data_IF_159365807414
#
_entry.id   IF_159365807414
#
_cell.length_a   1.000
_cell.length_b   1.000
_cell.length_c   1.000
_cell.angle_alpha   90.00
_cell.angle_beta   90.00
_cell.angle_gamma   90.00
#
_symmetry.space_group_name_H-M   'P 1'
#
loop_
_entity.id
_entity.type
_entity.pdbx_description
1 polymer ?
#
# COMPACT_ATOMS: atom_id res chain seq x y z
N UNK A 1 -58.28 -19.52 -67.94
CA UNK A 1 -58.13 -18.50 -66.80
C UNK A 1 -57.50 -18.87 -65.97
N UNK A 2 -56.12 -18.79 -66.01
CA UNK A 2 -55.23 -19.10 -64.62
C UNK A 2 -55.16 -18.21 -63.72
N UNK A 3 -55.74 -18.52 -62.72
CA UNK A 3 -55.65 -17.00 -61.68
C UNK A 3 -54.54 -16.77 -60.14
N UNK A 4 -53.31 -16.21 -60.96
CA UNK A 4 -52.13 -16.57 -60.08
C UNK A 4 -52.35 -15.87 -58.50
N UNK A 5 -52.14 -16.51 -57.80
CA UNK A 5 -52.26 -15.85 -56.19
C UNK A 5 -50.73 -15.37 -55.98
N UNK A 6 -50.80 -13.88 -55.51
CA UNK A 6 -49.31 -13.86 -54.95
C UNK A 6 -49.24 -14.08 -53.97
N UNK A 7 -48.45 -14.60 -53.88
CA UNK A 7 -48.08 -15.37 -51.94
C UNK A 7 -46.99 -13.66 -51.17
N UNK A 8 -47.84 -13.12 -50.84
CA UNK A 8 -46.63 -11.89 -50.07
C UNK A 8 -46.10 -12.72 -48.95
N UNK A 9 -44.66 -12.74 -48.84
CA UNK A 9 -43.78 -13.10 -48.05
C UNK A 9 -43.90 -12.26 -47.29
N UNK A 10 -43.61 -12.26 -46.37
CA UNK A 10 -43.86 -11.30 -44.91
C UNK A 10 -42.16 -11.23 -44.36
N UNK A 11 -41.50 -9.88 -45.07
CA UNK A 11 -39.94 -9.38 -44.88
C UNK A 11 -39.04 -10.17 -43.76
N UNK A 12 -38.65 -11.20 -45.11
CA UNK A 12 -37.09 -11.47 -45.19
C UNK A 12 -36.15 -10.76 -44.84
N UNK A 13 -35.38 -10.33 -44.12
CA UNK A 13 -34.18 -9.16 -43.48
C UNK A 13 -32.86 -9.74 -44.79
N UNK A 14 -32.89 -8.20 -45.36
CA UNK A 14 -31.79 -8.78 -46.53
C UNK A 14 -30.09 -8.65 -45.68
N UNK A 15 -29.65 -9.36 -45.94
CA UNK A 15 -27.65 -9.99 -45.81
C UNK A 15 -27.26 -8.20 -45.40
N UNK A 16 -27.87 -7.38 -45.56
CA UNK A 16 -27.09 -5.97 -45.18
C UNK A 16 -27.88 -5.68 -43.66
N UNK A 17 -29.16 -6.12 -43.91
CA UNK A 17 -30.00 -5.73 -42.33
C UNK A 17 -29.55 -6.65 -41.16
N UNK A 18 -29.84 -7.89 -41.97
CA UNK A 18 -29.13 -9.16 -40.61
C UNK A 18 -27.28 -8.55 -39.86
N UNK A 19 -26.70 -7.93 -41.20
CA UNK A 19 -25.57 -7.75 -40.68
C UNK A 19 -25.41 -6.30 -39.70
N UNK A 20 -26.28 -5.80 -40.02
CA UNK A 20 -26.63 -4.00 -39.13
C UNK A 20 -27.02 -4.23 -38.30
N UNK A 21 -27.99 -4.90 -38.00
CA UNK A 21 -29.03 -5.47 -36.98
C UNK A 21 -27.95 -6.15 -35.88
N UNK A 22 -26.99 -7.23 -36.14
CA UNK A 22 -26.12 -7.55 -35.85
C UNK A 22 -24.93 -7.24 -34.71
N UNK A 23 -24.84 -6.00 -35.63
CA UNK A 23 -23.58 -4.73 -34.84
C UNK A 23 -24.33 -4.13 -34.16
N UNK A 24 -25.27 -2.90 -34.31
CA UNK A 24 -25.91 -2.46 -33.26
C UNK A 24 -26.61 -3.02 -32.16
N UNK A 25 -26.64 -4.60 -31.97
CA UNK A 25 -26.85 -5.65 -30.86
C UNK A 25 -26.08 -5.87 -30.36
N UNK A 26 -25.00 -6.34 -30.52
CA UNK A 26 -23.68 -6.19 -29.86
C UNK A 26 -23.02 -5.14 -29.54
N UNK A 27 -23.23 -4.32 -29.88
CA UNK A 27 -23.11 -2.30 -28.99
C UNK A 27 -23.95 -1.95 -28.18
N UNK A 28 -25.24 -2.42 -28.34
CA UNK A 28 -26.08 -2.48 -26.97
C UNK A 28 -25.75 -3.39 -26.08
N UNK A 29 -25.98 -4.56 -26.39
CA UNK A 29 -25.01 -5.86 -25.08
C UNK A 29 -23.87 -5.36 -24.50
N UNK A 30 -22.94 -4.93 -25.49
CA UNK A 30 -21.52 -4.04 -24.92
C UNK A 30 -21.85 -2.99 -24.34
N UNK A 31 -22.73 -2.27 -24.39
CA UNK A 31 -23.07 -0.81 -23.59
C UNK A 31 -23.84 -0.74 -22.54
N UNK A 32 -24.98 -1.83 -22.60
CA UNK A 32 -25.23 -2.12 -21.15
C UNK A 32 -24.98 -3.19 -20.29
N UNK A 33 -23.82 -3.79 -20.37
CA UNK A 33 -22.80 -4.66 -19.64
C UNK A 33 -21.65 -3.74 -19.07
N UNK A 34 -21.52 -2.55 -19.91
CA UNK A 34 -20.13 -1.85 -19.11
C UNK A 34 -20.90 -0.67 -18.10
N UNK A 35 -21.81 -0.55 -19.02
CA UNK A 35 -23.09 0.46 -17.71
C UNK A 35 -23.50 -0.63 -16.09
N UNK A 36 -23.87 -1.54 -16.84
CA UNK A 36 -23.75 -1.85 -15.71
C UNK A 36 -23.12 -2.45 -14.57
N UNK A 37 -22.23 -2.92 -15.34
CA UNK A 37 -20.70 -2.70 -14.44
C UNK A 37 -20.18 -1.36 -13.54
N UNK A 38 -20.24 -0.24 -14.29
CA UNK A 38 -20.17 0.93 -13.51
C UNK A 38 -21.16 1.28 -12.59
N UNK A 39 -22.54 0.87 -12.59
CA UNK A 39 -23.02 1.15 -11.84
C UNK A 39 -23.27 0.26 -10.57
N UNK A 40 -22.80 -0.68 -10.57
CA UNK A 40 -22.52 -1.63 -9.64
C UNK A 40 -20.97 -1.39 -8.27
N UNK A 41 -20.06 -0.82 -9.49
CA UNK A 41 -18.75 -0.12 -8.87
C UNK A 41 -19.00 0.80 -8.12
N UNK A 42 -19.82 1.90 -8.59
CA UNK A 42 -20.37 2.64 -7.75
C UNK A 42 -20.57 2.90 -6.66
N UNK A 43 -21.69 1.80 -6.53
CA UNK A 43 -22.45 1.35 -5.70
C UNK A 43 -21.64 0.66 -4.01
N UNK A 44 -20.66 -0.25 -4.98
CA UNK A 44 -19.81 -0.53 -3.67
C UNK A 44 -18.97 0.71 -3.27
N UNK A 45 -18.23 1.29 -4.19
CA UNK A 45 -17.81 2.31 -3.80
C UNK A 45 -18.45 3.38 -2.84
N UNK A 46 -19.71 3.68 -3.05
CA UNK A 46 -20.20 5.06 -2.37
C UNK A 46 -21.01 4.01 -0.73
N UNK A 47 -20.91 2.44 -0.68
CA UNK A 47 -21.45 1.52 0.58
C UNK A 47 -20.52 1.59 1.22
N UNK A 48 -18.89 1.31 0.34
CA UNK A 48 -17.42 1.36 1.51
C UNK A 48 -17.25 2.72 1.75
N UNK A 49 -17.11 3.63 1.44
CA UNK A 49 -17.31 5.03 1.42
C UNK A 49 -17.99 5.48 3.05
N UNK A 50 -18.93 5.14 2.99
CA UNK A 50 -19.74 5.39 4.61
C UNK A 50 -19.32 4.64 5.80
N UNK A 51 -18.14 3.33 5.19
CA UNK A 51 -17.57 3.19 6.48
C UNK A 51 -15.98 3.61 7.08
N UNK A 52 -15.67 4.45 6.40
CA UNK A 52 -15.12 5.98 6.23
C UNK A 52 -15.31 6.42 7.38
N UNK A 53 -16.95 6.90 7.95
CA UNK A 53 -16.70 7.24 9.33
C UNK A 53 -16.84 6.84 10.60
N UNK A 54 -16.46 5.72 10.85
CA UNK A 54 -15.88 4.83 11.65
C UNK A 54 -13.86 4.93 12.16
N UNK A 55 -13.96 5.88 12.87
CA UNK A 55 -12.14 5.62 13.04
C UNK A 55 -11.95 4.61 13.40
N UNK A 56 -10.76 4.12 12.41
CA UNK A 56 -9.82 2.91 12.03
C UNK A 56 -10.38 1.79 11.66
N UNK A 57 -11.17 1.89 10.85
CA UNK A 57 -11.98 0.93 9.91
C UNK A 57 -11.27 0.71 9.32
N UNK A 58 -11.27 -0.47 8.48
CA UNK A 58 -10.29 -0.72 7.04
C UNK A 58 -10.27 0.19 6.42
N UNK A 59 -11.90 1.29 5.81
CA UNK A 59 -12.00 1.97 4.65
C UNK A 59 -11.29 3.19 5.28
N UNK A 60 -11.28 3.57 6.16
CA UNK A 60 -10.51 4.49 7.43
C UNK A 60 -9.30 4.72 6.59
N UNK A 61 -8.54 3.88 7.32
CA UNK A 61 -7.09 3.03 6.84
C UNK A 61 -7.19 3.54 5.17
N UNK A 62 -7.66 2.74 4.23
CA UNK A 62 -7.44 2.70 2.72
C UNK A 62 -7.55 3.74 2.18
N UNK A 63 -8.29 5.15 2.97
CA UNK A 63 -8.41 6.22 2.65
C UNK A 63 -7.58 7.28 3.00
N UNK A 64 -6.82 6.86 4.32
CA UNK A 64 -5.14 7.40 4.42
C UNK A 64 -4.31 6.66 3.59
N UNK A 65 -4.16 5.74 3.58
CA UNK A 65 -3.14 5.21 2.37
C UNK A 65 -3.39 6.33 0.95
N UNK A 66 -4.72 6.36 0.48
CA UNK A 66 -4.75 7.18 -1.06
C UNK A 66 -4.82 8.63 -0.90
N UNK A 67 -4.68 8.98 0.26
CA UNK A 67 -4.72 10.16 1.04
C UNK A 67 -2.80 10.46 0.84
N UNK A 68 -1.71 9.65 1.42
CA UNK A 68 -0.64 9.55 1.37
C UNK A 68 -0.15 9.69 -0.36
N UNK A 69 -0.77 8.78 -1.09
CA UNK A 69 -0.19 8.82 -2.67
C UNK A 69 -0.74 9.83 -3.10
N UNK A 70 -1.95 10.41 -2.88
CA UNK A 70 -2.42 11.77 -3.75
C UNK A 70 -1.70 13.38 -2.63
N UNK A 71 -0.95 12.97 -1.66
CA UNK A 71 -0.63 14.55 -1.38
C UNK A 71 0.72 14.79 -1.70
N UNK A 72 0.34 15.38 -3.06
CA UNK A 72 1.53 15.93 -3.60
C UNK A 72 1.53 17.18 -3.55
N UNK A 73 2.83 17.72 -3.69
CA UNK A 73 3.28 18.96 -3.44
C UNK A 73 2.61 20.40 -4.16
N UNK A 74 2.74 21.62 -4.25
CA UNK A 74 2.41 22.07 -5.31
C UNK A 74 2.58 22.27 -6.74
N UNK A 75 3.82 21.52 -6.94
CA UNK A 75 3.92 20.83 -8.14
C UNK A 75 2.89 19.69 -8.92
N UNK A 76 2.46 18.87 -8.32
CA UNK A 76 1.43 17.90 -8.62
C UNK A 76 2.60 16.72 -8.39
N UNK A 77 3.48 16.88 -7.30
CA UNK A 77 4.38 15.56 -6.91
C UNK A 77 4.61 15.18 -6.40
N UNK A 78 4.67 14.06 -5.87
CA UNK A 78 5.21 13.72 -4.35
C UNK A 78 3.99 12.76 -3.38
N UNK A 79 4.83 11.24 -2.82
CA UNK A 79 4.23 11.13 -1.54
C UNK A 79 4.44 11.90 -0.13
N UNK A 80 3.12 11.64 0.52
CA UNK A 80 3.99 11.60 1.97
C UNK A 80 4.43 10.62 3.01
N UNK A 81 4.92 9.41 2.44
CA UNK A 81 5.84 9.03 2.81
C UNK A 81 5.76 8.69 4.20
N UNK A 82 5.64 9.62 5.23
CA UNK A 82 5.33 9.88 6.85
C UNK A 82 4.17 8.94 7.06
N UNK A 83 3.37 9.91 6.30
CA UNK A 83 1.57 9.82 6.60
C UNK A 83 1.22 8.35 5.98
N UNK A 84 1.70 7.84 4.83
CA UNK A 84 2.04 6.17 4.59
C UNK A 84 2.51 5.44 5.39
N UNK A 85 3.48 5.38 6.05
CA UNK A 85 4.10 4.84 7.40
C UNK A 85 3.64 4.93 8.86
N UNK A 86 3.27 5.94 9.03
CA UNK A 86 2.30 5.81 10.32
C UNK A 86 0.71 5.13 10.28
N UNK A 87 0.38 5.05 9.13
CA UNK A 87 -0.85 4.76 8.22
C UNK A 87 -0.94 2.94 8.52
N UNK A 88 0.16 2.89 7.62
CA UNK A 88 0.54 1.46 7.71
C UNK A 88 0.96 0.90 9.11
N UNK A 89 1.27 1.29 10.17
CA UNK A 89 2.36 1.03 11.67
C UNK A 89 0.62 0.81 12.34
N UNK A 90 -0.05 1.35 12.26
CA UNK A 90 -1.47 1.49 12.87
C UNK A 90 -2.45 0.59 12.32
N UNK A 91 -1.91 -0.20 11.53
CA UNK A 91 -2.55 -1.97 11.23
C UNK A 91 -2.30 -2.87 11.90
N UNK A 92 -3.04 -3.36 12.72
CA UNK A 92 -2.37 -4.30 13.67
C UNK A 92 -2.60 -5.46 13.30
N UNK A 93 -2.74 -6.10 12.47
CA UNK A 93 -2.06 -7.40 11.44
C UNK A 93 -2.53 -7.54 10.14
N UNK A 94 -1.77 -8.43 9.73
CA UNK A 94 -2.13 -8.71 8.28
C UNK A 94 -3.37 -9.37 8.00
N UNK A 95 -4.48 -9.99 8.69
CA UNK A 95 -5.81 -10.09 8.61
C UNK A 95 -6.31 -8.56 8.32
N UNK A 96 -5.85 -7.57 9.68
CA UNK A 96 -6.74 -6.57 9.13
C UNK A 96 -6.06 -5.62 8.05
N UNK A 97 -4.68 -5.57 7.05
CA UNK A 97 -4.02 -5.46 6.24
C UNK A 97 -4.73 -5.89 5.04
N UNK A 98 -5.09 -7.04 4.91
CA UNK A 98 -6.01 -7.38 4.04
C UNK A 98 -7.34 -6.80 3.94
N UNK A 99 -7.80 -6.72 4.92
CA UNK A 99 -9.24 -6.33 5.01
C UNK A 99 -9.20 -4.28 4.68
N UNK A 100 -8.05 -3.67 4.54
CA UNK A 100 -7.66 -2.37 4.20
C UNK A 100 -7.36 -2.78 2.78
N UNK A 101 -6.50 -3.76 2.19
CA UNK A 101 -6.62 -3.79 0.96
C UNK A 101 -7.81 -4.20 0.25
N UNK A 102 -8.65 -4.89 0.90
CA UNK A 102 -9.92 -4.86 0.14
C UNK A 102 -10.70 -4.27 -0.02
N UNK A 103 -10.55 -2.65 1.12
CA UNK A 103 -11.28 -1.81 1.19
C UNK A 103 -10.72 -0.95 0.00
N UNK A 104 -9.62 -0.42 -0.34
CA UNK A 104 -8.85 0.39 -1.09
C UNK A 104 -8.99 -0.06 -2.44
N UNK A 105 -9.48 -1.28 -2.74
CA UNK A 105 -9.92 -2.07 -4.42
C UNK A 105 -11.19 -1.92 -4.75
N UNK A 106 -12.32 -1.56 -2.85
CA UNK A 106 -13.55 -0.95 -3.26
C UNK A 106 -13.89 0.37 -3.84
N UNK A 107 -12.99 0.97 -3.08
CA UNK A 107 -12.86 2.86 -2.82
C UNK A 107 -12.60 3.11 -4.35
N UNK A 108 -11.37 2.78 -5.01
CA UNK A 108 -10.84 2.97 -5.85
C UNK A 108 -10.79 2.12 -7.19
N UNK A 109 -11.42 1.10 -7.03
CA UNK A 109 -10.87 0.11 -8.06
C UNK A 109 -9.50 -0.04 -8.44
N UNK A 110 -8.51 0.35 -7.90
CA UNK A 110 -6.91 -0.30 -8.34
C UNK A 110 -6.43 -1.09 -6.85
N UNK A 111 -5.55 -0.97 -7.30
CA UNK A 111 -4.38 -2.28 -5.98
C UNK A 111 -3.68 -1.45 -5.49
N UNK A 112 -3.96 -1.33 -4.38
CA UNK A 112 -3.11 -0.75 -3.33
C UNK A 112 -1.90 -0.85 -3.44
N UNK A 113 -1.34 -2.55 -3.51
CA UNK A 113 -0.02 -2.93 -3.60
C UNK A 113 0.57 -1.81 -5.06
N UNK A 114 -0.17 -2.21 -6.26
CA UNK A 114 0.49 -1.60 -7.48
C UNK A 114 0.43 0.17 -7.20
N UNK A 115 0.01 0.74 -6.78
CA UNK A 115 -0.36 2.01 -6.26
C UNK A 115 1.15 2.48 -5.28
N UNK A 116 1.12 1.75 -4.57
CA UNK A 116 2.43 1.68 -3.42
C UNK A 116 3.58 1.64 -4.03
N UNK A 117 3.82 0.80 -5.31
CA UNK A 117 5.06 0.62 -5.85
C UNK A 117 4.88 1.96 -7.14
N UNK A 118 4.01 2.17 -7.66
CA UNK A 118 4.50 3.59 -8.47
C UNK A 118 4.71 4.61 -7.81
N UNK A 119 4.19 4.85 -6.61
CA UNK A 119 4.46 6.31 -6.14
C UNK A 119 5.45 6.12 -5.07
N UNK A 120 6.34 5.36 -4.77
CA UNK A 120 7.48 5.00 -3.78
C UNK A 120 8.16 4.82 -4.87
N UNK A 121 9.93 5.15 -4.19
CA UNK A 121 11.24 4.72 -4.81
C UNK A 121 11.18 2.88 -4.19
N UNK A 122 12.43 2.46 -4.91
CA UNK A 122 12.61 1.22 -4.49
C UNK A 122 12.75 0.74 -2.92
N UNK A 123 13.10 1.74 -2.01
CA UNK A 123 13.81 2.20 -0.54
C UNK A 123 12.79 1.96 0.23
N UNK A 124 11.91 3.47 -0.33
CA UNK A 124 10.65 3.49 0.67
C UNK A 124 9.80 2.20 0.42
N UNK A 125 9.65 1.72 -1.01
CA UNK A 125 8.57 0.43 -1.30
C UNK A 125 8.74 -0.74 -0.17
N UNK A 126 10.42 -1.24 -0.16
CA UNK A 126 10.59 -1.93 0.67
C UNK A 126 10.52 -1.65 2.23
N UNK A 127 10.61 -0.46 2.26
CA UNK A 127 10.20 0.13 3.87
C UNK A 127 8.96 -0.85 4.30
N UNK A 128 7.94 -0.20 3.40
CA UNK A 128 6.20 -0.09 3.61
C UNK A 128 6.14 -1.87 3.94
N UNK A 129 6.28 -2.45 2.45
CA UNK A 129 6.76 -4.10 2.65
C UNK A 129 7.40 -4.62 4.16
N UNK A 130 8.63 -4.22 4.74
CA UNK A 130 8.80 -4.94 6.11
C UNK A 130 7.78 -4.47 6.88
N UNK A 131 7.79 -3.25 6.99
CA UNK A 131 6.43 -2.88 8.04
C UNK A 131 5.12 -4.10 8.07
N UNK A 132 4.86 -3.92 6.66
CA UNK A 132 3.60 -4.83 6.88
C UNK A 132 3.81 -6.67 7.37
N UNK A 133 4.97 -6.72 6.78
CA UNK A 133 5.87 -8.68 6.40
C UNK A 133 5.31 -8.53 8.21
N UNK A 134 6.31 -7.73 9.12
CA UNK A 134 6.20 -8.01 10.68
C UNK A 134 4.89 -7.99 11.24
N UNK A 135 4.24 -7.80 11.24
CA UNK A 135 3.07 -7.54 11.42
C UNK A 135 2.38 -9.31 11.81
N UNK A 136 1.80 -9.11 13.04
CA UNK A 136 1.12 -10.51 13.59
C UNK A 136 0.62 -10.83 12.59
N UNK A 137 0.09 -12.48 12.06
CA UNK A 137 -1.43 -12.83 11.45
C UNK A 137 -2.74 -12.51 11.87
N UNK A 138 -2.64 -12.46 13.21
CA UNK A 138 -4.30 -11.92 13.87
C UNK A 138 -3.72 -11.03 14.66
N UNK A 139 -4.63 -9.96 14.98
CA UNK A 139 -4.89 -8.88 15.79
C UNK A 139 -5.01 -9.25 17.77
N UNK A 140 -4.92 -10.65 17.91
CA UNK A 140 -4.78 -11.15 18.89
C UNK A 140 -3.58 -10.82 19.92
N UNK A 141 -2.79 -9.41 20.09
CA UNK A 141 -1.70 -9.21 20.91
C UNK A 141 -1.45 -9.67 22.19
N UNK A 142 -0.95 -10.94 22.29
CA UNK A 142 0.06 -11.15 23.50
C UNK A 142 1.56 -10.67 22.79
N UNK A 143 1.44 -9.29 23.49
CA UNK A 143 2.46 -8.22 23.67
C UNK A 143 3.72 -8.18 24.55
N UNK A 144 3.45 -9.86 25.07
CA UNK A 144 4.45 -10.18 25.71
C UNK A 144 5.67 -11.04 25.89
N UNK A 145 5.49 -11.31 24.19
CA UNK A 145 6.58 -11.91 23.29
C UNK A 145 8.03 -11.20 23.02
N UNK A 146 8.77 -11.41 23.63
CA UNK A 146 9.84 -10.85 22.72
C UNK A 146 10.16 -10.59 21.93
N UNK A 147 10.93 -9.76 21.16
CA UNK A 147 10.67 -9.53 19.34
C UNK A 147 11.53 -10.89 18.86
N UNK A 148 10.70 -11.55 17.68
CA UNK A 148 11.20 -12.76 16.45
C UNK A 148 12.72 -12.47 16.07
N UNK A 149 13.02 -13.38 15.49
CA UNK A 149 14.44 -13.15 14.79
C UNK A 149 13.69 -12.50 13.69
N UNK A 150 12.62 -12.70 13.01
CA UNK A 150 12.25 -11.93 12.24
C UNK A 150 11.82 -10.39 12.36
N UNK A 151 11.85 -10.03 13.10
CA UNK A 151 10.72 -9.16 13.78
C UNK A 151 12.70 -8.31 14.01
N UNK A 152 13.54 -8.14 14.15
CA UNK A 152 15.07 -8.06 14.04
C UNK A 152 15.51 -7.93 12.46
N UNK A 153 15.09 -8.78 11.91
CA UNK A 153 15.35 -8.75 10.12
C UNK A 153 14.41 -7.66 9.38
N UNK A 154 13.13 -7.46 10.38
CA UNK A 154 12.65 -6.42 9.41
C UNK A 154 12.84 -5.06 9.91
N UNK A 155 13.61 -4.71 11.44
CA UNK A 155 13.92 -3.53 11.95
C UNK A 155 15.36 -3.34 11.02
N UNK A 156 16.08 -4.01 10.51
CA UNK A 156 17.61 -3.80 9.94
C UNK A 156 17.10 -3.42 8.82
N UNK A 157 16.27 -4.06 7.96
CA UNK A 157 15.26 -3.96 6.16
C UNK A 157 15.28 -2.18 6.40
N UNK A 158 14.17 -2.01 7.43
CA UNK A 158 13.98 -0.64 7.46
C UNK A 158 14.82 -0.12 7.93
N UNK A 159 15.86 0.12 8.37
CA UNK A 159 16.76 0.91 9.11
C UNK A 159 17.79 1.03 7.62
N UNK A 160 18.08 -0.04 6.81
CA UNK A 160 18.61 -0.24 5.67
C UNK A 160 18.19 0.74 4.69
N UNK A 161 16.43 0.50 4.85
CA UNK A 161 15.81 1.56 3.54
C UNK A 161 16.15 3.03 3.66
N UNK A 162 15.75 3.44 5.31
CA UNK A 162 16.31 4.84 5.86
C UNK A 162 17.57 5.35 5.21
N UNK A 163 18.65 4.43 5.04
CA UNK A 163 20.59 4.97 4.68
C UNK A 163 19.92 5.27 3.25
N UNK A 164 19.11 4.45 2.31
CA UNK A 164 19.19 4.36 0.93
C UNK A 164 18.04 5.40 0.07
N UNK A 165 17.98 6.37 1.12
CA UNK A 165 16.99 6.98 0.02
C UNK A 165 17.68 7.83 -0.65
N UNK A 166 17.30 8.33 -2.08
CA UNK A 166 17.59 8.92 -3.36
C UNK A 166 16.92 9.79 -3.56
N UNK A 167 17.07 10.93 -3.45
CA UNK A 167 16.05 12.23 -3.85
C UNK A 167 17.15 12.58 -5.11
N UNK A 168 16.21 12.80 -6.25
CA UNK A 168 16.89 13.39 -7.79
C UNK A 168 18.63 13.63 -8.07
N UNK A 169 18.95 11.98 -7.85
CA UNK A 169 20.50 11.58 -7.67
C UNK A 169 21.54 12.19 -6.45
N UNK A 170 20.60 12.81 -5.66
CA UNK A 170 21.32 12.98 -4.52
C UNK A 170 20.97 11.67 -3.27
N UNK A 171 21.96 11.25 -2.62
CA UNK A 171 22.05 10.00 -1.75
C UNK A 171 21.59 10.94 0.02
N UNK A 172 20.48 10.62 0.46
CA UNK A 172 20.07 11.06 1.92
C UNK A 172 19.50 10.38 2.63
N UNK A 173 19.35 10.54 3.92
CA UNK A 173 18.77 9.76 5.23
C UNK A 173 17.26 10.11 5.21
N UNK A 174 16.44 9.05 6.20
CA UNK A 174 15.12 9.12 6.21
C UNK A 174 15.60 8.99 7.99
N UNK A 175 15.55 10.39 8.77
CA UNK A 175 15.82 10.38 9.86
C UNK A 175 14.41 9.82 10.61
N UNK A 176 13.42 10.11 10.19
CA UNK A 176 11.61 9.78 11.16
C UNK A 176 11.85 8.51 10.48
N UNK A 177 12.11 7.61 9.75
CA UNK A 177 12.19 5.85 9.78
C UNK A 177 13.11 5.63 10.48
N UNK A 178 14.10 6.10 10.65
CA UNK A 178 15.14 5.30 11.74
C UNK A 178 14.58 5.69 13.11
N UNK A 179 14.18 6.59 13.67
CA UNK A 179 13.21 6.89 14.57
C UNK A 179 11.98 6.13 14.67
N UNK A 180 11.55 6.37 14.19
CA UNK A 180 9.86 5.13 13.53
C UNK A 180 10.45 3.75 14.58
N UNK A 181 11.72 3.38 13.83
CA UNK A 181 12.10 1.52 13.97
C UNK A 181 12.86 1.75 15.47
N UNK A 182 13.37 2.72 16.09
CA UNK A 182 13.68 2.91 17.43
C UNK A 182 13.06 3.25 18.56
N UNK A 183 11.55 4.39 18.01
CA UNK A 183 10.61 3.75 18.73
C UNK A 183 9.78 2.49 19.33
N UNK A 184 10.29 1.81 18.18
CA UNK A 184 9.00 0.60 18.15
C UNK A 184 10.14 -0.70 18.93
N UNK A 185 11.09 -0.51 18.77
CA UNK A 185 11.95 -0.98 20.08
C UNK A 185 11.79 -0.94 21.43
N UNK A 186 11.82 -1.82 22.18
CA UNK A 186 11.42 -1.70 23.59
C UNK A 186 12.78 -1.85 24.56
N UNK A 187 13.75 -2.39 24.23
CA UNK A 187 14.58 -2.55 24.99
C UNK A 187 16.45 -2.10 24.01
N UNK A 188 17.39 -1.87 24.92
CA UNK A 188 18.73 -1.82 24.73
C UNK A 188 19.05 -3.11 23.69
N UNK A 189 18.60 -4.64 24.36
CA UNK A 189 18.87 -5.56 23.63
C UNK A 189 18.54 -5.85 22.39
N UNK A 190 17.24 -4.91 22.29
CA UNK A 190 16.69 -5.19 20.73
C UNK A 190 17.55 -4.25 19.00
N UNK A 191 17.97 -3.29 19.86
CA UNK A 191 19.06 -2.63 19.30
C UNK A 191 20.01 -3.92 18.23
N UNK A 192 20.64 -4.69 20.02
CA UNK A 192 21.69 -5.61 19.27
C UNK A 192 21.49 -6.26 18.58
N UNK A 193 20.40 -7.08 18.83
CA UNK A 193 19.99 -8.28 17.77
C UNK A 193 19.56 -7.40 16.78
N UNK A 194 19.06 -6.28 16.38
CA UNK A 194 18.96 -5.60 15.35
C UNK A 194 19.68 -5.35 14.39
N UNK A 195 21.15 -5.36 15.31
CA UNK A 195 22.59 -4.80 14.60
C UNK A 195 23.33 -6.46 14.04
N UNK A 196 23.35 -7.31 14.60
CA UNK A 196 23.54 -9.22 14.43
C UNK A 196 22.66 -8.85 13.34
N UNK A 197 21.09 -8.91 13.26
CA UNK A 197 20.45 -9.15 11.94
C UNK A 197 21.32 -8.29 10.76
N UNK A 198 21.56 -7.07 11.11
CA UNK A 198 21.46 -5.93 10.35
C UNK A 198 22.98 -6.55 9.62
N UNK A 199 24.26 -6.65 10.30
CA UNK A 199 25.40 -7.25 10.10
C UNK A 199 25.33 -8.72 8.37
N UNK A 200 24.45 -9.82 9.28
CA UNK A 200 24.22 -10.94 8.97
C UNK A 200 23.74 -10.42 7.42
N UNK A 201 22.69 -9.80 6.87
CA UNK A 201 22.01 -9.26 5.76
C UNK A 201 22.43 -8.32 4.63
N UNK A 202 23.62 -7.49 5.23
CA UNK A 202 24.50 -6.23 4.59
C UNK A 202 25.74 -6.80 4.23
N UNK A 203 26.51 -7.10 5.27
CA UNK A 203 28.42 -7.48 5.47
C UNK A 203 28.82 -6.31 6.17
N UNK A 204 27.63 -5.03 6.72
CA UNK A 204 28.16 -4.00 7.06
C UNK A 204 27.36 -3.91 8.67
N UNK A 205 28.63 -2.56 9.54
CA UNK A 205 28.22 -2.82 10.70
C UNK A 205 26.68 -1.87 11.31
N UNK A 206 26.16 -1.56 11.22
CA UNK A 206 24.46 -0.97 11.93
C UNK A 206 25.08 0.28 12.84
N UNK A 207 25.76 0.09 13.54
CA UNK A 207 26.41 1.24 14.40
C UNK A 207 27.66 2.23 13.41
N UNK A 208 27.91 2.04 12.67
CA UNK A 208 29.08 2.59 11.79
C UNK A 208 28.35 2.97 10.53
N UNK A 209 27.21 2.52 10.25
CA UNK A 209 26.52 3.32 8.79
C UNK A 209 25.45 4.11 9.26
N UNK A 210 24.96 3.81 10.91
CA UNK A 210 24.59 5.01 11.75
C UNK A 210 25.04 6.69 11.58
N UNK A 211 26.11 6.22 12.13
CA UNK A 211 27.72 6.92 12.19
C UNK A 211 27.70 7.71 10.54
N UNK A 212 27.96 7.29 9.30
CA UNK A 212 27.82 7.76 8.40
C UNK A 212 26.69 8.25 7.69
N UNK A 213 25.12 8.05 7.62
CA UNK A 213 24.63 8.27 7.20
C UNK A 213 23.77 9.62 8.32
N UNK A 214 24.17 9.78 9.11
CA UNK A 214 23.66 11.11 10.15
C UNK A 214 24.45 11.98 10.45
N UNK A 215 24.25 13.47 10.49
CA UNK A 215 24.73 13.90 11.23
C UNK A 215 24.95 14.04 12.46
N UNK A 216 26.33 14.89 13.09
CA UNK A 216 27.08 14.23 14.36
C UNK A 216 25.45 15.39 15.07
N UNK A 217 24.84 16.35 14.68
CA UNK A 217 23.65 16.74 15.84
C UNK A 217 22.23 16.07 15.65
N UNK A 218 22.14 14.85 14.50
CA UNK A 218 21.54 14.13 14.58
C UNK A 218 21.20 12.84 15.35
N UNK A 219 22.56 12.15 15.13
CA UNK A 219 23.39 10.56 15.59
C UNK A 219 22.84 10.87 17.11
N UNK A 220 23.49 11.79 17.81
CA UNK A 220 23.19 12.17 19.29
C UNK A 220 21.98 11.49 20.25
N UNK A 221 21.04 12.75 19.63
CA UNK A 221 19.22 12.65 19.96
C UNK A 221 19.14 11.62 19.55
N UNK A 222 19.55 10.41 18.21
CA UNK A 222 18.87 9.67 17.87
C UNK A 222 18.85 8.09 18.95
N UNK A 223 20.67 8.49 19.55
CA UNK A 223 21.11 6.97 20.30
C UNK A 223 20.95 7.45 21.75
N UNK A 224 20.28 8.39 21.82
CA UNK A 224 19.01 8.71 23.37
C UNK A 224 18.14 8.57 23.28
N UNK A 225 17.51 8.04 22.27
CA UNK A 225 16.27 7.26 22.54
C UNK A 225 16.72 6.09 22.95
N UNK A 226 17.46 5.07 22.04
CA UNK A 226 17.96 3.59 22.83
C UNK A 226 18.59 3.92 24.25
N UNK A 227 19.32 4.76 24.57
CA UNK A 227 20.28 4.62 25.88
C UNK A 227 18.98 5.14 26.85
N UNK A 228 17.67 5.47 27.00
CA UNK A 228 16.78 5.58 27.89
C UNK A 228 15.96 4.55 27.72
N UNK A 229 16.49 3.41 27.10
CA UNK A 229 15.01 2.49 27.20
C UNK A 229 15.75 1.26 27.94
N UNK A 230 15.36 -0.01 29.15
CA UNK A 230 15.89 -1.11 29.59
C UNK A 230 16.63 -1.72 28.78
N UNK A 231 18.33 -2.30 29.50
CA UNK A 231 18.85 -2.81 28.89
C UNK A 231 18.35 -4.18 28.22
N UNK A 232 17.35 -4.77 28.97
CA UNK A 232 16.69 -6.59 28.83
C UNK A 232 15.70 -5.92 29.00
#
# INVERSE_FOLDING_TARGET
>A
MKTETSVHNPDEFTLKEKLTYGIVGLLMIGGSFFIGRSLIRKARATAEEKKTYEDGSPATFAKQINMAFENDNWLGWGTDEEALRKTLQAIPSKDAMRKVINSYQKLYARSMMADMQSELTTSEYSEMLAIIAAKPETGSSEVTAQPTPLQYQSWAKRLKSAFDITYWMFPGTDEDAIKAVFMEMRTQADFWQTAAAYQSLYGSELLKDLQSELEVWEYVPMMDILMKKPKT
#
